data_IF_617305025917
#
_entry.id   IF_617305025917
#
_cell.length_a   1.000
_cell.length_b   1.000
_cell.length_c   1.000
_cell.angle_alpha   90.00
_cell.angle_beta   90.00
_cell.angle_gamma   90.00
#
_symmetry.space_group_name_H-M   'P 1'
#
loop_
_entity.id
_entity.type
_entity.pdbx_description
1 polymer ?
#
# COMPACT_ATOMS: atom_id res chain seq x y z
N UNK A 1 16.78 -5.20 2.78
CA UNK A 1 17.38 -4.68 3.25
C UNK A 1 16.75 -4.03 4.71
N UNK A 2 17.14 -4.31 5.68
CA UNK A 2 16.81 -3.75 6.95
C UNK A 2 17.40 -2.90 7.83
N UNK A 3 17.57 -1.41 8.03
CA UNK A 3 18.84 -0.67 8.84
C UNK A 3 17.91 -0.13 10.04
N UNK A 4 18.22 0.27 11.07
CA UNK A 4 17.68 1.35 12.13
C UNK A 4 18.51 2.67 12.33
N UNK A 5 17.90 3.46 11.16
CA UNK A 5 18.27 4.77 11.29
C UNK A 5 18.10 5.52 12.59
N UNK A 6 18.88 6.04 13.16
CA UNK A 6 18.61 7.12 14.56
C UNK A 6 18.67 8.92 13.69
N UNK A 7 17.92 9.22 14.02
CA UNK A 7 17.41 10.57 13.79
C UNK A 7 16.79 11.62 15.22
N UNK A 8 16.91 12.92 14.89
CA UNK A 8 16.37 13.37 15.77
C UNK A 8 15.36 14.07 15.79
N UNK A 9 14.26 14.20 16.39
CA UNK A 9 12.90 14.64 16.31
C UNK A 9 12.52 16.00 15.20
N UNK A 10 13.78 16.47 15.55
CA UNK A 10 13.46 18.12 14.54
C UNK A 10 14.36 18.21 13.67
N UNK A 11 14.54 17.20 12.97
CA UNK A 11 15.33 17.10 11.80
C UNK A 11 14.07 16.94 10.65
N UNK A 12 14.30 17.79 10.10
CA UNK A 12 13.64 17.89 8.75
C UNK A 12 13.84 16.60 7.60
N UNK A 13 13.10 16.21 7.06
CA UNK A 13 12.61 15.14 5.77
C UNK A 13 13.42 15.25 5.14
N UNK A 14 14.20 16.51 4.08
CA UNK A 14 15.67 16.04 3.69
C UNK A 14 16.87 15.45 4.13
N UNK A 15 17.13 16.31 5.38
CA UNK A 15 18.01 15.69 5.96
C UNK A 15 17.88 13.89 6.56
N UNK A 16 16.93 13.78 6.76
CA UNK A 16 16.40 12.29 7.35
C UNK A 16 16.63 11.48 6.16
N UNK A 17 16.66 11.82 4.64
CA UNK A 17 16.84 11.19 3.34
C UNK A 17 18.24 10.90 3.37
N UNK A 18 19.32 12.14 3.23
CA UNK A 18 20.39 12.10 3.43
C UNK A 18 21.12 10.87 3.93
N UNK A 19 20.65 11.12 5.44
CA UNK A 19 21.05 10.19 6.24
C UNK A 19 20.53 8.47 5.65
N UNK A 20 19.26 8.25 5.31
CA UNK A 20 18.99 7.22 5.18
C UNK A 20 19.59 6.80 3.73
N UNK A 21 20.23 7.84 2.46
CA UNK A 21 20.81 7.07 1.39
C UNK A 21 21.52 6.81 1.87
N UNK A 22 23.15 8.06 2.98
CA UNK A 22 24.14 7.20 3.14
C UNK A 22 24.12 5.96 3.42
N UNK A 23 23.38 5.59 4.80
CA UNK A 23 23.15 4.20 5.78
C UNK A 23 22.68 3.07 4.60
N UNK A 24 22.47 2.79 3.53
CA UNK A 24 22.16 2.24 2.62
C UNK A 24 23.16 2.39 1.69
N UNK A 25 24.29 2.88 1.57
CA UNK A 25 25.13 2.91 0.90
C UNK A 25 25.03 2.59 -0.97
N UNK A 26 24.21 3.52 -0.94
CA UNK A 26 23.33 3.58 -2.58
C UNK A 26 24.30 4.41 -3.60
N UNK A 27 25.44 5.41 -3.11
CA UNK A 27 26.07 6.16 -3.93
C UNK A 27 27.36 4.92 -4.04
N UNK A 28 27.86 5.25 -5.25
CA UNK A 28 27.37 6.01 -6.54
C UNK A 28 26.39 5.41 -7.46
N UNK A 29 25.69 4.50 -6.88
CA UNK A 29 25.00 3.61 -7.94
C UNK A 29 23.55 4.61 -8.16
N UNK A 30 22.77 5.15 -7.19
CA UNK A 30 21.68 5.37 -7.33
C UNK A 30 21.89 6.89 -7.50
N UNK A 31 21.38 7.49 -8.13
CA UNK A 31 21.53 9.72 -7.71
C UNK A 31 20.42 9.80 -6.73
N UNK A 32 20.65 10.25 -5.71
CA UNK A 32 19.92 10.48 -4.57
C UNK A 32 18.52 11.65 -4.85
N UNK A 33 18.49 12.59 -6.19
CA UNK A 33 17.62 12.49 -6.35
C UNK A 33 16.49 11.97 -7.29
N UNK A 34 16.91 10.68 -7.44
CA UNK A 34 15.91 9.59 -7.69
C UNK A 34 15.30 8.53 -6.33
N UNK A 35 15.48 8.89 -4.99
CA UNK A 35 15.05 8.53 -3.86
C UNK A 35 14.32 9.17 -3.25
N UNK A 36 13.18 8.77 -2.77
CA UNK A 36 12.56 9.38 -1.77
C UNK A 36 12.38 8.06 -0.15
N UNK A 37 11.55 9.44 0.76
CA UNK A 37 11.41 8.42 1.83
C UNK A 37 9.67 8.22 1.86
N UNK A 38 9.27 7.01 1.95
CA UNK A 38 7.68 6.86 2.06
C UNK A 38 7.73 6.20 3.71
N UNK A 39 6.12 6.65 4.02
CA UNK A 39 5.82 5.57 5.29
C UNK A 39 5.41 4.23 5.05
N UNK A 40 6.46 3.13 5.42
CA UNK A 40 5.87 1.82 5.24
C UNK A 40 5.15 1.28 6.70
N UNK A 41 4.31 0.63 6.43
CA UNK A 41 3.41 0.08 7.12
C UNK A 41 4.08 -1.29 7.52
N UNK A 42 4.42 -1.59 8.33
CA UNK A 42 5.17 -3.11 8.59
C UNK A 42 4.41 -3.77 8.44
N UNK A 43 3.49 -3.99 9.74
CA UNK A 43 2.56 -5.03 9.92
C UNK A 43 1.34 -5.50 8.48
N UNK A 44 1.05 -4.07 7.85
CA UNK A 44 0.57 -4.33 6.31
C UNK A 44 1.05 -4.53 5.15
N UNK A 45 2.28 -4.56 5.38
CA UNK A 45 3.23 -4.53 4.38
C UNK A 45 3.06 -3.62 3.42
N UNK A 46 2.77 -2.67 3.45
CA UNK A 46 2.33 -1.46 1.92
C UNK A 46 2.82 -0.36 1.98
N UNK A 47 3.22 0.42 1.12
CA UNK A 47 3.40 1.80 1.18
C UNK A 47 1.85 2.40 1.63
N UNK A 48 2.39 2.81 3.00
CA UNK A 48 1.33 3.76 3.60
C UNK A 48 0.92 5.43 3.04
N UNK A 49 1.92 6.03 3.47
CA UNK A 49 1.88 7.00 2.81
C UNK A 49 3.00 7.91 2.05
N UNK A 50 2.91 8.92 1.10
CA UNK A 50 3.81 9.27 0.50
C UNK A 50 4.27 10.92 1.14
N UNK A 51 5.61 11.70 1.28
CA UNK A 51 5.60 12.50 1.97
C UNK A 51 6.15 13.58 1.36
N UNK A 52 5.97 14.01 0.12
CA UNK A 52 6.21 14.73 -0.83
C UNK A 52 5.74 16.05 -0.18
N UNK A 53 4.46 16.03 0.70
CA UNK A 53 3.86 17.17 0.39
C UNK A 53 4.48 17.70 2.09
N UNK A 54 4.79 16.97 2.23
CA UNK A 54 5.69 16.88 4.07
C UNK A 54 7.10 17.35 4.27
N UNK A 55 7.78 17.81 3.37
CA UNK A 55 9.21 18.08 3.17
C UNK A 55 9.64 19.16 4.15
N UNK A 56 8.95 20.11 4.43
CA UNK A 56 9.01 21.17 5.62
C UNK A 56 8.59 20.65 6.66
N UNK A 57 8.04 19.66 7.30
CA UNK A 57 7.76 19.07 8.88
C UNK A 57 8.96 18.68 8.88
N UNK A 58 9.48 18.41 10.38
CA UNK A 58 10.07 17.33 10.90
C UNK A 58 10.11 16.54 11.11
N UNK A 59 10.62 15.32 11.66
CA UNK A 59 10.26 13.39 11.22
C UNK A 59 9.60 13.50 12.72
N UNK A 60 9.54 14.33 13.96
CA UNK A 60 9.07 13.92 14.92
C UNK A 60 7.30 14.63 14.80
N UNK A 61 7.44 15.38 14.05
CA UNK A 61 5.74 15.87 13.54
C UNK A 61 4.99 14.96 12.70
N UNK A 62 5.68 14.11 11.67
CA UNK A 62 5.18 13.20 11.15
C UNK A 62 5.11 12.15 12.01
N UNK A 63 5.63 11.58 12.90
CA UNK A 63 6.16 10.49 13.88
C UNK A 63 4.84 10.93 14.82
N UNK A 64 4.41 12.55 14.97
CA UNK A 64 3.59 12.37 16.34
C UNK A 64 1.89 12.19 16.06
N UNK A 65 1.42 12.03 14.97
CA UNK A 65 0.65 12.25 14.25
C UNK A 65 -0.51 11.09 14.53
N UNK A 66 -0.84 11.02 16.31
CA UNK A 66 -1.79 10.34 16.82
C UNK A 66 -1.11 8.36 16.14
N UNK A 67 -0.17 8.13 15.26
CA UNK A 67 -0.04 6.85 14.59
C UNK A 67 0.75 5.93 15.41
N UNK A 68 0.00 4.29 15.87
CA UNK A 68 0.17 3.32 16.34
C UNK A 68 2.27 3.60 16.44
N UNK A 69 2.80 3.96 17.20
CA UNK A 69 4.37 3.70 16.69
C UNK A 69 4.82 2.65 16.54
N UNK A 70 4.36 1.60 16.96
CA UNK A 70 4.65 -0.36 16.47
C UNK A 70 4.13 -0.36 15.05
N UNK A 71 3.71 0.28 14.25
CA UNK A 71 3.84 -0.06 12.74
C UNK A 71 4.57 0.70 12.04
N UNK A 72 5.15 1.69 11.78
CA UNK A 72 5.99 2.47 11.30
C UNK A 72 7.08 2.15 11.07
N UNK A 73 7.60 2.50 9.99
CA UNK A 73 9.16 2.41 9.15
C UNK A 73 8.66 3.03 8.12
N UNK A 74 10.05 3.72 7.75
CA UNK A 74 10.33 4.43 6.75
C UNK A 74 10.86 3.65 5.77
N UNK A 75 10.60 3.97 4.39
CA UNK A 75 10.84 3.06 3.27
C UNK A 75 11.94 3.85 2.36
N UNK A 76 13.00 3.57 1.67
CA UNK A 76 13.54 4.48 0.91
C UNK A 76 13.23 3.73 -0.10
N UNK A 77 12.25 4.29 -0.91
CA UNK A 77 11.97 4.23 -2.68
C UNK A 77 12.95 4.43 -3.24
N UNK A 78 13.39 4.41 -4.50
CA UNK A 78 14.13 4.47 -6.00
C UNK A 78 13.23 4.20 -7.30
N UNK A 79 13.40 5.40 -7.86
CA UNK A 79 12.75 5.65 -9.24
C UNK A 79 13.93 5.46 -10.25
N UNK A 80 13.64 5.26 -11.41
CA UNK A 80 14.27 5.05 -12.51
C UNK A 80 14.03 6.37 -13.01
N UNK A 81 15.14 7.05 -13.83
CA UNK A 81 15.17 8.76 -14.44
C UNK A 81 14.27 8.89 -14.71
N UNK A 82 13.53 8.20 -15.69
CA UNK A 82 11.92 9.15 -16.86
C UNK A 82 11.40 8.55 -15.61
N UNK A 83 10.99 8.11 -14.64
CA UNK A 83 9.69 7.39 -13.79
C UNK A 83 9.45 8.05 -13.33
N UNK A 84 8.15 8.49 -12.90
CA UNK A 84 7.39 9.75 -11.77
C UNK A 84 7.51 8.49 -10.41
N UNK A 85 7.49 8.88 -9.03
CA UNK A 85 7.08 8.47 -7.96
C UNK A 85 5.62 7.91 -8.32
N UNK A 86 5.23 6.60 -7.68
CA UNK A 86 3.70 6.59 -7.39
C UNK A 86 3.22 7.58 -6.76
N UNK A 87 2.05 8.46 -5.79
CA UNK A 87 1.48 8.66 -5.19
C UNK A 87 1.06 7.78 -4.25
N UNK A 88 1.22 7.67 -2.92
CA UNK A 88 0.72 6.66 -2.05
C UNK A 88 -0.65 7.81 -0.67
N UNK A 89 -1.74 7.39 -1.12
CA UNK A 89 -2.31 8.18 -0.22
C UNK A 89 -2.33 7.26 1.26
N UNK A 90 -2.97 7.74 2.40
CA UNK A 90 -3.08 7.09 3.88
C UNK A 90 -4.02 6.19 3.63
N UNK A 91 -3.93 5.11 4.47
CA UNK A 91 -5.09 3.95 4.45
C UNK A 91 -4.72 2.96 2.97
N UNK A 92 -3.12 2.69 2.84
CA UNK A 92 -3.42 1.73 1.98
C UNK A 92 -3.17 0.09 2.75
N UNK A 93 -3.99 -0.52 1.39
CA UNK A 93 -3.86 -2.00 1.88
C UNK A 93 -3.41 -3.14 0.81
N UNK A 94 -2.80 -4.19 1.22
CA UNK A 94 -2.36 -5.14 0.01
C UNK A 94 -3.88 -6.11 -0.11
N UNK A 95 -3.89 -6.66 -1.21
CA UNK A 95 -5.05 -7.41 -2.06
C UNK A 95 -4.47 -8.78 -2.18
N UNK A 96 -4.54 -9.25 -2.15
CA UNK A 96 -4.15 -10.64 -3.01
C UNK A 96 -5.54 -10.98 -3.87
N UNK A 97 -5.19 -11.01 -4.97
CA UNK A 97 -5.86 -10.91 -6.06
C UNK A 97 -5.70 -12.43 -7.17
N UNK A 98 -6.67 -13.00 -7.28
CA UNK A 98 -6.22 -14.37 -8.69
C UNK A 98 -7.53 -13.82 -9.09
N UNK A 99 -7.30 -13.57 -10.76
CA UNK A 99 -8.03 -13.87 -11.71
C UNK A 99 -8.81 -15.37 -12.02
N UNK A 100 -10.11 -15.45 -12.10
CA UNK A 100 -10.72 -16.39 -12.33
C UNK A 100 -11.00 -16.38 -13.90
N UNK A 101 -10.72 -17.34 -14.74
CA UNK A 101 -11.34 -17.30 -16.47
C UNK A 101 -12.51 -18.03 -16.23
N UNK A 102 -13.95 -17.65 -16.14
CA UNK A 102 -15.31 -18.47 -16.02
C UNK A 102 -15.68 -19.23 -17.14
N UNK A 103 -14.86 -19.25 -18.20
CA UNK A 103 -15.13 -19.88 -19.67
C UNK A 103 -14.23 -21.60 -19.30
N UNK A 104 -13.01 -21.53 -18.87
CA UNK A 104 -12.11 -22.24 -18.27
C UNK A 104 -12.31 -23.30 -16.88
N UNK A 105 -12.48 -22.52 -16.02
CA UNK A 105 -12.92 -22.66 -14.75
C UNK A 105 -11.17 -22.33 -14.55
N UNK A 106 -10.19 -21.85 -15.09
CA UNK A 106 -8.57 -21.88 -14.36
C UNK A 106 -8.91 -20.21 -13.41
N UNK A 107 -7.65 -21.09 -12.17
CA UNK A 107 -7.25 -19.87 -11.51
C UNK A 107 -6.29 -19.06 -12.02
N UNK A 108 -6.01 -18.07 -12.27
CA UNK A 108 -4.64 -17.43 -11.95
C UNK A 108 -3.73 -17.27 -10.90
N UNK A 109 -2.40 -17.41 -10.98
CA UNK A 109 -1.85 -17.06 -9.75
C UNK A 109 -2.01 -15.51 -9.23
N UNK A 110 -1.95 -15.83 -8.05
CA UNK A 110 -2.29 -14.91 -6.83
C UNK A 110 -1.52 -13.15 -7.05
N UNK A 111 -1.65 -12.62 -7.06
CA UNK A 111 -0.54 -11.03 -7.29
C UNK A 111 -1.48 -10.62 -5.74
N UNK A 112 -0.34 -9.96 -5.60
CA UNK A 112 -0.51 -8.21 -4.57
C UNK A 112 -0.49 -7.43 -5.03
N UNK A 113 -2.05 -6.59 -4.60
CA UNK A 113 -2.09 -5.45 -5.26
C UNK A 113 -2.46 -4.33 -3.92
N UNK A 114 -1.89 -3.52 -4.26
CA UNK A 114 -2.24 -1.97 -3.59
C UNK A 114 -3.11 -2.07 -3.62
N UNK A 115 -4.50 -1.84 -2.68
CA UNK A 115 -5.41 -0.90 -2.64
C UNK A 115 -5.56 0.30 -1.66
N UNK A 116 -6.40 1.07 -1.60
CA UNK A 116 -6.60 1.90 -0.58
C UNK A 116 -8.04 1.73 0.33
N UNK A 117 -8.09 1.81 1.12
CA UNK A 117 -9.26 1.89 2.24
C UNK A 117 -10.02 2.77 1.82
N UNK A 118 -10.25 3.88 1.01
CA UNK A 118 -11.26 4.57 1.07
C UNK A 118 -11.72 4.80 -0.51
N UNK A 119 -10.97 3.56 -1.36
CA UNK A 119 -11.69 3.41 -2.20
C UNK A 119 -13.17 2.67 -2.19
N UNK A 120 -13.86 3.21 -3.51
CA UNK A 120 -14.90 2.31 -3.94
C UNK A 120 -14.84 0.96 -4.32
N UNK A 121 -15.94 0.31 -4.68
CA UNK A 121 -15.81 -1.07 -5.60
C UNK A 121 -15.12 -0.93 -6.76
N UNK A 122 -15.77 0.17 -7.62
CA UNK A 122 -15.65 0.66 -8.96
C UNK A 122 -14.18 1.16 -9.65
N UNK A 123 -13.83 1.76 -8.18
CA UNK A 123 -12.18 2.57 -8.10
C UNK A 123 -11.65 0.67 -7.80
N UNK A 124 -11.65 -0.03 -7.34
CA UNK A 124 -10.91 -1.24 -7.19
C UNK A 124 -11.00 -2.09 -8.30
N UNK A 125 -12.47 -1.89 -9.05
CA UNK A 125 -12.35 -2.87 -10.30
C UNK A 125 -11.39 -1.98 -11.04
N UNK A 126 -10.99 -0.98 -11.52
CA UNK A 126 -10.52 0.14 -12.44
C UNK A 126 -9.10 -0.24 -11.97
N UNK A 127 -8.52 -0.22 -10.80
CA UNK A 127 -7.60 -0.45 -10.87
C UNK A 127 -7.09 -2.15 -11.02
N UNK A 128 -7.51 -3.00 -10.53
CA UNK A 128 -7.62 -4.46 -10.56
C UNK A 128 -7.43 -4.39 -12.47
N UNK A 129 -8.10 -3.83 -13.17
CA UNK A 129 -8.20 -4.04 -14.63
C UNK A 129 -7.23 -3.31 -15.02
N UNK A 130 -6.33 -2.29 -14.70
CA UNK A 130 -4.99 -1.80 -15.11
C UNK A 130 -3.58 -3.14 -14.77
N UNK A 131 -4.19 -3.25 -13.73
CA UNK A 131 -2.95 -4.32 -13.43
C UNK A 131 -2.81 -5.46 -13.78
N UNK A 132 -4.44 -6.22 -14.49
CA UNK A 132 -4.49 -7.50 -15.14
C UNK A 132 -4.61 -7.53 -16.49
N UNK A 133 -4.76 -6.04 -17.07
CA UNK A 133 -5.12 -5.43 -18.65
C UNK A 133 -6.45 -6.85 -18.50
N UNK A 134 -7.09 -6.51 -17.85
CA UNK A 134 -8.38 -7.18 -18.26
C UNK A 134 -9.86 -5.79 -17.67
N UNK A 135 -11.06 -5.65 -19.02
CA UNK A 135 -12.31 -4.59 -18.50
C UNK A 135 -12.68 -5.15 -17.52
N UNK A 136 -12.67 -3.69 -17.28
CA UNK A 136 -13.08 -3.35 -15.48
C UNK A 136 -14.81 -3.89 -15.60
N UNK A 137 -15.55 -3.20 -16.53
CA UNK A 137 -16.79 -3.01 -16.37
C UNK A 137 -17.40 -4.41 -16.63
N UNK A 138 -17.12 -5.51 -16.60
CA UNK A 138 -17.69 -6.54 -16.70
C UNK A 138 -17.01 -7.38 -15.57
N UNK A 139 -16.53 -7.14 -14.85
CA UNK A 139 -15.63 -7.55 -13.57
C UNK A 139 -16.44 -7.76 -12.25
N UNK A 140 -16.15 -9.30 -12.00
CA UNK A 140 -17.28 -9.73 -10.43
C UNK A 140 -16.25 -9.47 -9.64
N UNK A 141 -15.91 -9.17 -8.01
CA UNK A 141 -14.93 -9.08 -7.48
C UNK A 141 -15.59 -10.01 -6.50
N UNK A 142 -15.41 -11.11 -5.86
CA UNK A 142 -15.30 -11.99 -4.80
C UNK A 142 -14.00 -12.15 -3.90
N UNK A 143 -15.28 -11.39 -2.52
CA UNK A 143 -13.99 -11.98 -1.56
C UNK A 143 -14.27 -12.82 -0.54
N UNK A 144 -12.62 -13.84 -0.38
CA UNK A 144 -12.50 -14.75 0.77
C UNK A 144 -12.40 -14.49 1.97
N UNK A 145 -13.37 -14.92 2.93
CA UNK A 145 -12.83 -14.48 4.47
C UNK A 145 -12.41 -16.25 4.92
N UNK A 146 -11.33 -15.65 5.53
CA UNK A 146 -11.45 -17.20 6.36
C UNK A 146 -11.81 -16.78 8.36
N UNK A 147 -12.39 -17.51 8.65
CA UNK A 147 -12.69 -17.96 9.91
C UNK A 147 -12.17 -17.85 10.75
N UNK A 148 -12.28 -18.10 11.86
CA UNK A 148 -11.14 -18.77 12.91
C UNK A 148 -11.38 -20.18 13.55
N UNK A 149 -11.83 -20.99 12.74
CA UNK A 149 -12.07 -22.39 12.02
C UNK A 149 -11.58 -22.27 11.49
N UNK A 150 -11.34 -21.66 10.69
CA UNK A 150 -10.45 -22.46 8.86
C UNK A 150 -11.12 -22.42 7.88
N UNK A 151 -12.93 -22.34 8.51
CA UNK A 151 -13.92 -22.21 6.98
C UNK A 151 -13.54 -21.30 6.07
N UNK A 152 -14.07 -20.87 4.75
CA UNK A 152 -13.86 -20.16 4.03
C UNK A 152 -14.85 -19.58 3.48
N UNK A 153 -15.87 -18.13 4.20
CA UNK A 153 -17.22 -18.10 3.21
C UNK A 153 -16.33 -17.35 1.97
N UNK A 154 -17.61 -16.97 0.92
CA UNK A 154 -17.07 -16.45 -0.18
C UNK A 154 -18.24 -15.73 -0.57
N UNK A 155 -18.10 -14.24 -0.50
CA UNK A 155 -19.20 -12.68 -0.20
C UNK A 155 -18.85 -12.42 -1.79
N UNK A 156 -19.87 -12.32 -2.83
CA UNK A 156 -19.60 -11.35 -3.70
C UNK A 156 -19.82 -9.77 -3.45
N UNK A 157 -18.86 -8.74 -3.84
CA UNK A 157 -18.80 -7.54 -3.26
C UNK A 157 -18.83 -6.50 -4.30
N UNK A 158 -19.42 -6.92 -5.86
CA UNK A 158 -19.58 -6.53 -6.87
C UNK A 158 -20.02 -5.26 -6.59
N UNK A 159 -21.42 -5.44 -6.28
CA UNK A 159 -22.43 -4.34 -5.98
C UNK A 159 -22.51 -3.69 -5.00
N UNK A 160 -21.83 -3.60 -3.93
CA UNK A 160 -21.58 -3.53 -2.75
C UNK A 160 -21.90 -1.88 -2.84
N UNK A 161 -22.11 -1.11 -2.19
CA UNK A 161 -22.30 0.31 -1.88
C UNK A 161 -20.90 0.45 -0.85
N UNK A 162 -20.46 1.54 -1.14
CA UNK A 162 -19.95 2.10 0.29
C UNK A 162 -18.09 1.66 -0.30
N UNK A 163 -17.02 1.89 0.82
CA UNK A 163 -15.78 2.02 0.64
C UNK A 163 -15.32 0.59 0.97
N UNK A 164 -14.13 0.48 0.52
CA UNK A 164 -13.25 -0.96 0.94
C UNK A 164 -13.56 -1.19 2.76
N UNK A 165 -12.98 -0.32 3.04
CA UNK A 165 -13.02 0.12 4.45
C UNK A 165 -14.40 -0.31 5.22
N UNK A 166 -15.61 0.06 4.66
CA UNK A 166 -16.62 -0.33 5.38
C UNK A 166 -17.23 -1.52 5.15
N UNK A 167 -16.80 -2.27 3.91
CA UNK A 167 -17.46 -3.50 3.55
C UNK A 167 -16.03 -4.75 4.40
N UNK A 168 -14.67 -4.33 4.88
CA UNK A 168 -13.85 -5.00 5.72
C UNK A 168 -14.50 -4.88 6.62
N UNK A 169 -15.10 -4.09 7.22
CA UNK A 169 -15.50 -4.33 9.00
C UNK A 169 -16.76 -4.74 8.83
N UNK A 170 -17.98 -4.76 7.79
CA UNK A 170 -19.26 -5.35 7.53
C UNK A 170 -19.01 -6.91 7.97
N UNK A 171 -17.96 -7.57 7.29
CA UNK A 171 -17.36 -8.66 6.90
C UNK A 171 -16.62 -8.94 8.36
N UNK A 172 -16.53 -8.71 9.53
CA UNK A 172 -16.12 -8.88 10.31
C UNK A 172 -16.98 -8.93 11.32
N UNK A 173 -18.44 -7.97 11.08
CA UNK A 173 -19.38 -8.06 12.09
C UNK A 173 -20.54 -9.22 11.80
N UNK A 174 -20.18 -9.83 10.25
CA UNK A 174 -21.49 -11.10 10.37
C UNK A 174 -20.95 -12.41 10.81
N UNK A 175 -19.67 -12.72 11.57
CA UNK A 175 -19.00 -13.68 11.82
C UNK A 175 -19.89 -14.01 13.66
#
# INVERSE_FOLDING_TARGET
>A
MESKLKVHKDELLPSVLDKAYELMELAPHIPIETCRLVEYNYWRKVMEQSFDEFQHQTIGQIMSEARPYHSFALFLETRKENETFKKYNNGGINLKVSVVDLLTGEVGLAKLVRGELGWTIEELKQHIGEVFIINSSCMRIVMGEKDRQGGTSVNDISDVGGTLREILIISRYKQ
#
